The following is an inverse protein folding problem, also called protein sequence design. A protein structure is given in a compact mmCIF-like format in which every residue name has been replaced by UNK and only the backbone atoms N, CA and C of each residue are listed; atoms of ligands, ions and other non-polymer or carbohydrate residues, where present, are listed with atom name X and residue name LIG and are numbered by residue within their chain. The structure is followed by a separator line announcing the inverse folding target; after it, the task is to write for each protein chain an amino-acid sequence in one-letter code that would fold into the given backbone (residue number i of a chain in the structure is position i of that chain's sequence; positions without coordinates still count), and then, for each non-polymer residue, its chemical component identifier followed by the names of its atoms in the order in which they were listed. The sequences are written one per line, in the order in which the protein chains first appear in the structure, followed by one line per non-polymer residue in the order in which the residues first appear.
data_IF_310492439691
#
_entry.id   IF_310492439691
#
_cell.length_a   1.000
_cell.length_b   1.000
_cell.length_c   1.000
_cell.angle_alpha   90.00
_cell.angle_beta   90.00
_cell.angle_gamma   90.00
#
_symmetry.space_group_name_H-M   'P 1'
#
loop_
_entity.id
_entity.type
_entity.pdbx_description
1 polymer ?
#
# COMPACT_ATOMS: atom_id res chain seq x y z
N UNK A 1 2.81 13.80 3.29
CA UNK A 1 1.53 13.11 3.62
C UNK A 1 0.66 13.56 5.24
N UNK A 2 2.02 14.19 5.85
CA UNK A 2 1.45 14.11 6.85
C UNK A 2 0.75 15.71 7.40
N UNK A 3 1.10 16.72 6.37
CA UNK A 3 0.60 18.09 6.14
C UNK A 3 -1.14 17.65 5.48
N UNK A 4 -0.91 16.95 4.71
CA UNK A 4 -2.01 16.78 3.40
C UNK A 4 -3.06 16.17 3.90
N UNK A 5 -2.75 15.32 4.89
CA UNK A 5 -3.87 14.37 5.72
C UNK A 5 -4.35 14.71 6.70
N UNK A 6 -3.90 16.05 7.54
CA UNK A 6 -4.07 16.18 8.78
C UNK A 6 -4.71 17.70 8.49
N UNK A 7 -4.26 18.72 7.50
CA UNK A 7 -3.87 20.11 7.31
C UNK A 7 -4.47 20.42 5.66
N UNK A 8 -4.45 19.97 5.07
CA UNK A 8 -5.14 19.77 3.72
C UNK A 8 -6.00 18.79 3.70
N UNK A 9 -6.95 17.81 3.96
CA UNK A 9 -7.65 17.05 3.79
C UNK A 9 -8.76 17.45 2.62
N UNK A 10 -9.50 18.18 3.04
CA UNK A 10 -10.68 18.53 1.90
C UNK A 10 -10.17 18.70 0.63
N UNK A 11 -8.71 19.18 0.25
CA UNK A 11 -8.65 19.57 -1.01
C UNK A 11 -7.49 18.51 -1.45
N UNK A 12 -7.28 17.31 -0.52
CA UNK A 12 -6.76 16.13 -0.98
C UNK A 12 -8.09 15.46 -1.50
N UNK A 13 -9.11 15.30 -0.55
CA UNK A 13 -9.90 14.32 -0.61
C UNK A 13 -11.11 14.71 -2.13
N UNK A 14 -11.26 16.02 -2.07
CA UNK A 14 -11.75 16.99 -3.79
C UNK A 14 -10.85 16.04 -4.44
N UNK A 15 -9.60 16.34 -4.71
CA UNK A 15 -8.76 16.14 -5.68
C UNK A 15 -9.20 13.83 -6.35
N UNK A 16 -9.05 13.56 -5.05
CA UNK A 16 -8.91 11.80 -5.11
C UNK A 16 -10.53 12.04 -5.75
N UNK A 17 -11.60 12.26 -5.32
CA UNK A 17 -12.47 12.31 -6.06
C UNK A 17 -13.28 12.24 -7.01
N UNK A 18 -12.87 13.21 -7.37
CA UNK A 18 -12.17 13.91 -8.84
C UNK A 18 -11.78 13.16 -9.83
N UNK A 19 -10.37 12.59 -9.77
CA UNK A 19 -9.48 11.84 -10.32
C UNK A 19 -10.61 10.55 -10.42
N UNK A 20 -11.27 10.04 -9.47
CA UNK A 20 -12.05 8.71 -9.85
C UNK A 20 -13.58 8.51 -9.95
N UNK A 21 -13.78 9.81 -10.14
CA UNK A 21 -15.18 10.01 -10.41
C UNK A 21 -15.99 9.44 -9.73
N UNK A 22 -15.58 10.17 -8.17
CA UNK A 22 -16.30 9.56 -7.25
C UNK A 22 -17.81 10.95 -6.70
N UNK A 23 -18.58 10.40 -6.08
CA UNK A 23 -19.99 10.68 -5.66
C UNK A 23 -19.06 11.99 -4.53
N UNK A 24 -19.61 13.19 -4.73
CA UNK A 24 -19.40 14.54 -3.95
C UNK A 24 -19.75 14.11 -2.24
N UNK A 25 -20.61 13.01 -2.02
CA UNK A 25 -20.70 12.66 -0.66
C UNK A 25 -20.35 11.50 -0.36
N UNK A 26 -18.80 11.10 -0.79
CA UNK A 26 -18.41 9.95 -0.55
C UNK A 26 -17.30 11.04 0.54
N UNK A 27 -17.16 10.55 1.36
CA UNK A 27 -16.56 11.02 2.75
C UNK A 27 -15.63 10.41 2.63
N UNK A 28 -13.39 11.16 2.40
CA UNK A 28 -12.45 9.84 2.90
C UNK A 28 -12.47 10.53 4.39
N UNK A 29 -11.84 9.25 5.05
CA UNK A 29 -11.34 9.75 6.84
C UNK A 29 -10.27 8.78 5.96
N UNK A 30 -9.10 10.04 6.56
CA UNK A 30 -7.80 9.41 6.91
C UNK A 30 -7.44 8.63 8.20
N UNK A 31 -6.74 8.02 7.83
CA UNK A 31 -6.72 6.93 9.37
C UNK A 31 -5.04 6.98 9.64
N UNK A 32 -3.96 7.31 8.48
CA UNK A 32 -2.79 7.53 8.70
C UNK A 32 -2.37 8.35 7.92
N UNK A 33 -1.67 8.70 8.14
CA UNK A 33 -0.82 9.34 9.26
C UNK A 33 -1.53 10.33 10.05
N UNK A 34 -1.79 10.37 11.50
CA UNK A 34 -2.41 11.32 12.40
C UNK A 34 -1.73 11.69 13.67
N UNK A 35 -2.21 13.10 13.85
CA UNK A 35 -1.28 13.77 14.84
C UNK A 35 -1.46 12.58 16.06
N UNK A 36 -2.18 12.28 16.42
CA UNK A 36 -2.98 11.54 17.50
C UNK A 36 -2.17 10.80 18.45
N UNK A 37 -1.99 10.09 17.16
CA UNK A 37 -0.68 8.46 17.64
C UNK A 37 0.43 8.99 16.80
N UNK A 38 1.35 10.31 16.78
CA UNK A 38 2.52 10.63 16.50
C UNK A 38 2.96 10.17 15.36
N UNK A 39 2.09 9.92 14.28
CA UNK A 39 2.00 9.84 12.99
C UNK A 39 2.94 8.52 12.98
N UNK A 40 2.49 7.43 13.81
CA UNK A 40 2.66 6.29 13.44
C UNK A 40 2.91 5.54 12.07
N UNK A 41 3.73 4.85 11.72
CA UNK A 41 4.11 3.41 10.93
C UNK A 41 3.23 2.62 10.71
N UNK A 42 2.31 2.58 9.89
CA UNK A 42 1.48 0.90 9.92
C UNK A 42 1.69 -0.35 8.97
N UNK A 43 2.37 -1.28 9.64
CA UNK A 43 2.71 -2.23 8.65
C UNK A 43 2.58 -3.72 9.05
N UNK A 44 2.10 -4.76 8.22
CA UNK A 44 1.80 -6.53 8.32
C UNK A 44 0.54 -5.85 8.66
N UNK A 45 -0.09 -6.51 9.89
CA UNK A 45 -0.96 -6.76 10.68
C UNK A 45 -2.03 -5.60 10.98
N UNK A 46 -1.07 -4.49 11.21
CA UNK A 46 -1.53 -3.08 12.06
C UNK A 46 -2.35 -2.40 10.91
N UNK A 47 -1.45 -1.96 9.33
CA UNK A 47 -2.11 -1.47 8.31
C UNK A 47 -3.59 -2.47 8.20
N UNK A 48 -3.68 -3.52 8.14
CA UNK A 48 -4.96 -4.36 8.01
C UNK A 48 -5.80 -3.44 9.19
N UNK A 49 -5.94 -3.78 10.04
CA UNK A 49 -6.23 -3.82 11.72
C UNK A 49 -6.35 -2.48 11.34
N UNK A 50 -5.92 -1.01 10.44
CA UNK A 50 -6.05 -0.03 11.18
C UNK A 50 -7.25 0.34 10.05
N UNK A 51 -7.52 -0.01 8.40
CA UNK A 51 -8.01 -0.16 8.11
C UNK A 51 -9.39 -0.77 7.95
N UNK A 52 -9.70 -1.96 8.95
CA UNK A 52 -10.48 -2.35 9.60
C UNK A 52 -10.61 -3.76 8.14
N UNK A 53 -10.04 -4.17 7.55
CA UNK A 53 -10.36 -5.27 6.31
C UNK A 53 -9.69 -6.43 7.54
N UNK A 54 -10.91 -7.25 7.44
CA UNK A 54 -11.07 -8.80 7.99
C UNK A 54 -11.47 -9.86 7.11
N UNK A 55 -11.93 -9.76 5.94
CA UNK A 55 -12.63 -10.70 5.07
C UNK A 55 -11.18 -10.80 4.10
N UNK A 56 -10.13 -11.29 4.71
CA UNK A 56 -8.95 -12.02 3.96
C UNK A 56 -9.24 -13.16 3.47
N UNK A 57 -8.79 -13.55 2.19
CA UNK A 57 -8.82 -15.37 1.63
C UNK A 57 -7.87 -15.88 2.26
N UNK A 58 -6.92 -15.42 2.61
CA UNK A 58 -5.55 -16.02 3.37
C UNK A 58 -4.67 -15.17 4.54
N UNK A 59 -4.40 -15.45 5.40
CA UNK A 59 -3.44 -14.43 6.49
C UNK A 59 -2.38 -13.90 5.92
N UNK A 60 -2.29 -12.33 6.02
CA UNK A 60 -1.17 -12.21 5.30
C UNK A 60 0.49 -12.35 5.58
N UNK A 61 0.68 -13.09 6.76
CA UNK A 61 1.54 -13.68 7.28
C UNK A 61 2.23 -15.05 6.47
N UNK A 62 1.02 -15.43 5.40
CA UNK A 62 1.31 -16.55 4.80
C UNK A 62 1.62 -16.35 3.74
N UNK A 63 1.05 -14.76 3.05
CA UNK A 63 1.31 -14.34 1.81
C UNK A 63 2.68 -13.20 1.55
N UNK A 64 2.83 -13.03 2.87
CA UNK A 64 3.94 -12.02 2.76
C UNK A 64 5.11 -12.20 3.92
N UNK A 65 6.56 -12.40 4.38
CA UNK A 65 7.26 -11.99 5.32
C UNK A 65 6.78 -10.82 6.00
N UNK A 66 7.34 -11.10 7.46
CA UNK A 66 7.18 -9.94 8.87
C UNK A 66 8.22 -8.69 7.92
N UNK A 67 7.76 -7.78 8.41
CA UNK A 67 8.06 -6.75 7.63
C UNK A 67 7.62 -5.71 6.49
N UNK A 68 6.67 -6.09 6.17
CA UNK A 68 6.44 -6.26 4.61
C UNK A 68 6.10 -4.38 4.32
N UNK A 69 4.97 -3.95 3.40
CA UNK A 69 4.89 -2.71 3.44
C UNK A 69 4.40 -1.47 4.09
N UNK A 70 5.70 -0.10 4.00
CA UNK A 70 4.59 0.32 4.70
C UNK A 70 4.17 1.86 4.18
N UNK A 71 3.23 2.10 4.44
CA UNK A 71 2.00 2.89 3.73
C UNK A 71 2.31 4.20 4.51
N UNK A 72 2.29 5.29 3.31
CA UNK A 72 2.73 6.80 3.65
C UNK A 72 1.26 7.48 3.84
N UNK A 73 0.41 6.81 3.54
CA UNK A 73 -0.99 7.18 3.86
C UNK A 73 -1.94 6.16 4.06
N UNK A 74 -3.25 6.04 4.79
CA UNK A 74 -4.44 5.08 4.50
C UNK A 74 -5.25 5.77 5.15
N UNK A 75 -6.61 5.57 4.31
CA UNK A 75 -7.56 6.24 4.57
C UNK A 75 -8.66 5.33 4.09
N UNK A 76 -10.11 5.24 4.35
CA UNK A 76 -11.64 4.48 4.20
C UNK A 76 -12.59 5.72 4.19
N UNK A 77 -13.52 5.10 2.93
CA UNK A 77 -14.73 6.01 2.89
C UNK A 77 -15.60 5.71 3.28
N UNK A 78 -16.69 6.94 3.73
CA UNK A 78 -18.38 5.54 4.38
C UNK A 78 -18.80 5.01 3.19
N UNK A 79 -18.69 4.85 1.80
CA UNK A 79 -18.95 3.38 1.18
C UNK A 79 -18.46 2.08 1.45
N UNK A 80 -17.22 2.30 2.31
CA UNK A 80 -15.85 1.18 2.72
C UNK A 80 -15.11 0.89 1.52
N UNK A 81 -14.80 1.62 0.39
CA UNK A 81 -13.42 1.95 -0.53
C UNK A 81 -11.81 2.16 0.80
N UNK A 82 -11.05 1.43 0.06
CA UNK A 82 -9.60 1.88 1.22
C UNK A 82 -9.20 2.37 0.03
N UNK A 83 -7.99 2.94 0.87
CA UNK A 83 -7.07 4.03 0.00
C UNK A 83 -5.52 3.80 0.54
N UNK A 84 -4.84 3.28 -0.38
CA UNK A 84 -3.25 3.04 0.17
C UNK A 84 -2.75 4.22 -0.45
N UNK A 85 -1.50 4.85 0.08
CA UNK A 85 -0.90 5.74 -0.81
C UNK A 85 0.62 5.71 0.10
N UNK A 86 1.13 5.67 -1.75
CA UNK A 86 2.45 5.70 -1.29
C UNK A 86 2.91 7.24 -2.43
N UNK A 87 3.82 7.76 -1.16
CA UNK A 87 4.44 9.22 -1.97
C UNK A 87 6.08 9.03 -1.73
N UNK A 88 5.91 8.52 -3.31
CA UNK A 88 7.78 8.84 -3.54
C UNK A 88 7.71 10.08 -4.30
N UNK A 89 8.85 11.24 -3.40
CA UNK A 89 8.85 12.59 -4.51
C UNK A 89 10.21 12.47 -5.79
N UNK A 90 10.84 11.37 -5.68
CA UNK A 90 11.78 11.44 -6.89
C UNK A 90 12.17 10.30 -7.18
N UNK A 91 12.11 9.45 -8.43
CA UNK A 91 12.00 8.34 -9.04
C UNK A 91 13.38 7.80 -8.60
N UNK A 92 14.51 8.31 -8.28
CA UNK A 92 15.23 7.41 -7.43
C UNK A 92 14.85 7.12 -6.57
N UNK A 93 13.99 7.17 -5.43
CA UNK A 93 13.53 6.86 -4.32
C UNK A 93 12.50 5.75 -4.71
N UNK A 94 12.35 5.63 -6.28
CA UNK A 94 11.96 4.41 -6.52
C UNK A 94 12.65 3.14 -6.75
N UNK A 95 13.97 3.39 -6.79
CA UNK A 95 15.12 2.18 -7.36
C UNK A 95 15.41 2.24 -5.66
N UNK A 96 14.62 0.51 -5.51
CA UNK A 96 15.85 -0.15 -4.18
C UNK A 96 16.29 -1.25 -5.36
N UNK A 97 17.27 -1.46 -4.97
CA UNK A 97 18.09 -2.42 -6.30
C UNK A 97 18.07 -3.93 -5.13
N UNK A 98 17.42 -4.17 -4.78
CA UNK A 98 16.86 -5.68 -4.09
C UNK A 98 15.84 -5.53 -2.38
N UNK A 99 14.95 -6.61 -2.30
CA UNK A 99 15.04 -7.12 -1.15
C UNK A 99 15.89 -7.46 -0.35
N UNK A 100 15.68 -6.90 0.92
CA UNK A 100 17.34 -7.47 2.02
C UNK A 100 16.62 -8.61 2.91
N UNK A 101 15.66 -9.61 2.12
CA UNK A 101 15.26 -10.49 3.17
C UNK A 101 16.07 -11.60 2.58
N UNK A 102 16.41 -12.37 4.04
CA UNK A 102 16.83 -13.92 4.05
C UNK A 102 15.84 -14.91 2.97
N UNK A 103 16.89 -16.24 2.64
CA UNK A 103 16.35 -17.06 2.18
C UNK A 103 14.93 -17.56 1.66
N UNK A 104 14.41 -17.50 2.94
CA UNK A 104 13.06 -18.25 3.45
C UNK A 104 12.12 -17.24 2.78
N UNK A 105 12.52 -15.93 3.11
CA UNK A 105 11.73 -14.94 3.08
C UNK A 105 11.62 -14.30 1.66
N UNK A 106 12.59 -14.42 1.12
CA UNK A 106 13.02 -14.17 -0.30
C UNK A 106 12.50 -14.97 -1.24
N UNK A 107 12.14 -16.32 -0.66
CA UNK A 107 11.40 -17.49 -1.63
C UNK A 107 9.95 -17.14 -1.50
N UNK A 108 9.54 -16.80 -0.46
CA UNK A 108 8.24 -16.50 -0.33
C UNK A 108 7.62 -14.62 -0.89
N UNK A 109 8.18 -13.82 -1.37
CA UNK A 109 7.97 -12.72 -1.41
C UNK A 109 8.43 -13.02 -3.56
N UNK A 110 9.16 -13.47 -4.02
CA UNK A 110 9.20 -14.04 -5.64
C UNK A 110 8.06 -14.69 -5.67
N UNK A 111 7.28 -15.49 -4.88
CA UNK A 111 5.69 -16.59 -4.96
C UNK A 111 5.57 -15.41 -5.17
N UNK A 112 4.75 -14.17 -3.81
CA UNK A 112 4.24 -13.61 -4.00
C UNK A 112 4.23 -12.48 -5.14
N UNK A 113 5.04 -12.11 -5.78
CA UNK A 113 5.30 -11.17 -7.00
C UNK A 113 5.41 -12.04 -8.18
N UNK A 114 5.72 -13.05 -8.55
CA UNK A 114 4.84 -13.55 -9.68
C UNK A 114 3.64 -13.96 -10.00
N UNK A 115 3.06 -13.99 -8.43
CA UNK A 115 1.01 -14.08 -8.51
C UNK A 115 0.46 -12.45 -8.71
N UNK A 116 1.15 -11.74 -8.36
CA UNK A 116 0.47 -10.32 -8.70
C UNK A 116 0.97 -10.53 -10.16
N UNK A 117 2.44 -10.21 -11.03
CA UNK A 117 2.52 -10.20 -11.89
C UNK A 117 1.89 -10.79 -12.92
N UNK A 118 1.35 -11.62 -12.38
CA UNK A 118 0.52 -12.87 -13.60
C UNK A 118 -0.63 -12.26 -13.11
N UNK A 119 -1.56 -12.18 -12.58
CA UNK A 119 -2.47 -11.11 -12.31
C UNK A 119 -2.70 -10.18 -12.95
N UNK A 120 -1.84 -9.08 -12.77
CA UNK A 120 -2.23 -7.72 -13.47
C UNK A 120 -1.92 -7.96 -15.15
N UNK A 121 -1.32 -9.38 -15.52
CA UNK A 121 -0.95 -9.32 -17.12
C UNK A 121 0.60 -8.90 -17.27
N UNK A 122 1.15 -8.67 -16.03
CA UNK A 122 2.86 -8.34 -16.54
C UNK A 122 3.08 -9.26 -17.35
N UNK A 123 4.34 -8.72 -18.27
CA UNK A 123 5.51 -10.03 -18.83
C UNK A 123 6.00 -10.73 -17.72
N UNK A 124 6.21 -12.25 -18.12
CA UNK A 124 6.89 -13.49 -16.81
C UNK A 124 7.81 -12.62 -16.84
N UNK A 125 9.26 -11.84 -17.62
CA UNK A 125 10.22 -11.72 -17.24
C UNK A 125 10.49 -9.97 -17.04
N UNK A 126 9.49 -9.60 -16.58
CA UNK A 126 9.00 -8.08 -15.77
C UNK A 126 10.34 -7.89 -14.47
N UNK A 127 11.27 -7.26 -14.52
CA UNK A 127 11.87 -7.12 -13.77
C UNK A 127 11.62 -6.23 -11.96
N UNK A 128 10.71 -7.49 -11.26
CA UNK A 128 9.94 -6.88 -10.10
C UNK A 128 10.62 -6.60 -8.77
N UNK A 129 11.85 -7.55 -8.76
CA UNK A 129 12.91 -7.39 -7.79
C UNK A 129 13.87 -6.84 -8.28
N UNK A 130 14.00 -5.77 -8.71
CA UNK A 130 15.26 -4.94 -8.99
C UNK A 130 15.16 -4.02 -10.13
N UNK A 131 15.26 -2.85 -10.70
CA UNK A 131 15.49 -2.11 -9.36
C UNK A 131 14.10 -1.38 -8.94
N UNK A 132 13.06 -1.76 -8.81
CA UNK A 132 11.76 -1.72 -8.41
C UNK A 132 11.01 -2.00 -7.28
N UNK A 133 12.01 -2.75 -6.20
CA UNK A 133 11.34 -3.70 -5.20
C UNK A 133 10.11 -3.35 -4.70
N UNK A 134 10.14 -2.01 -4.33
CA UNK A 134 9.42 -0.67 -3.34
C UNK A 134 8.26 -1.35 -3.90
N UNK A 135 7.99 -0.82 -5.65
CA UNK A 135 7.17 -0.59 -6.26
C UNK A 135 6.40 -1.79 -6.34
N UNK A 136 6.97 -2.78 -6.48
CA UNK A 136 6.40 -4.30 -6.72
C UNK A 136 5.80 -4.88 -5.60
N UNK A 137 6.57 -4.32 -4.41
CA UNK A 137 6.16 -4.88 -2.89
C UNK A 137 4.50 -4.50 -3.08
N UNK A 138 4.15 -2.51 -3.41
CA UNK A 138 3.11 -2.39 -3.03
C UNK A 138 1.94 -2.93 -3.93
N UNK A 139 2.67 -3.39 -5.25
CA UNK A 139 1.30 -4.14 -6.28
C UNK A 139 1.23 -5.54 -5.58
N UNK A 140 1.79 -6.39 -5.18
CA UNK A 140 2.08 -7.20 -4.14
C UNK A 140 0.84 -7.51 -3.66
N UNK A 141 0.98 -6.24 -2.70
CA UNK A 141 0.04 -5.85 -1.82
C UNK A 141 -1.46 -5.77 -2.33
N UNK A 142 -1.44 -4.89 -3.29
CA UNK A 142 -2.55 -4.26 -3.83
C UNK A 142 -3.28 -5.98 -4.14
N UNK A 143 -2.88 -6.84 -4.69
CA UNK A 143 -3.06 -8.27 -5.13
C UNK A 143 -3.34 -8.46 -4.05
N UNK A 144 -2.53 -8.48 -2.92
CA UNK A 144 -3.15 -9.56 -2.00
C UNK A 144 -4.39 -9.24 -1.34
N UNK A 145 -5.03 -7.94 -1.48
CA UNK A 145 -6.47 -7.50 -0.84
C UNK A 145 -7.88 -7.74 -2.18
#
# INVERSE_FOLDING_TARGET
MRVAANEGAESLNEKVRELYNWNSNEQIKWLSPVKDDEYAEYYDQEFLDRLGITDLKVPLSSFWPRSGARWDGLARTNSGKVILVEAKAYIEEGVDYRSKAGEKSYAKINKALDAAKSDFGATKDAPWESPFYQYANRLAHLYFL
#
